data_IF_703619054274
#
_entry.id   IF_703619054274
#
_cell.length_a   1.000
_cell.length_b   1.000
_cell.length_c   1.000
_cell.angle_alpha   90.00
_cell.angle_beta   90.00
_cell.angle_gamma   90.00
#
_symmetry.space_group_name_H-M   'P 1'
#
loop_
_entity.id
_entity.type
_entity.pdbx_description
1 polymer ?
#
# COMPACT_ATOMS: atom_id res chain seq x y z
N UNK A 1 23.52 7.65 79.79
CA UNK A 1 22.65 8.24 78.58
C UNK A 1 22.21 7.33 77.71
N UNK A 2 20.88 7.29 77.77
CA UNK A 2 20.05 6.35 77.02
C UNK A 2 19.71 6.92 75.64
N UNK A 3 20.35 6.40 74.40
CA UNK A 3 19.73 7.00 72.96
C UNK A 3 18.34 6.37 73.05
N UNK A 4 17.25 7.11 73.01
CA UNK A 4 15.92 7.10 72.05
C UNK A 4 16.24 6.67 70.74
N UNK A 5 15.78 5.71 70.65
CA UNK A 5 15.69 5.12 68.82
C UNK A 5 14.17 5.21 68.65
N UNK A 6 13.65 6.42 67.95
CA UNK A 6 12.74 6.89 67.73
C UNK A 6 11.57 6.27 66.38
N UNK A 7 11.06 5.29 66.76
CA UNK A 7 10.34 4.09 66.02
C UNK A 7 9.39 5.03 64.76
N UNK A 8 9.78 5.05 63.65
CA UNK A 8 9.51 5.69 62.49
C UNK A 8 7.65 4.97 62.04
N UNK A 9 6.52 5.35 62.56
CA UNK A 9 5.31 4.68 62.26
C UNK A 9 4.78 4.97 60.92
N UNK A 10 4.10 3.58 60.28
CA UNK A 10 3.65 3.77 58.94
C UNK A 10 2.89 5.15 58.64
N UNK A 11 2.60 5.82 59.31
CA UNK A 11 1.33 6.94 59.09
C UNK A 11 2.17 8.64 58.51
N UNK A 12 3.52 8.58 58.88
CA UNK A 12 4.72 9.41 58.62
C UNK A 12 5.40 9.49 57.13
N UNK A 13 4.93 7.87 56.81
CA UNK A 13 5.27 7.78 55.08
C UNK A 13 4.57 8.46 53.95
N UNK A 14 2.87 8.56 54.80
CA UNK A 14 2.32 9.59 53.77
C UNK A 14 2.32 10.95 53.64
N UNK A 15 3.18 11.50 54.70
CA UNK A 15 3.09 13.09 54.73
C UNK A 15 4.18 13.66 54.19
N UNK A 16 5.10 12.86 53.44
CA UNK A 16 6.46 13.28 52.97
C UNK A 16 6.31 13.26 51.96
N UNK A 17 6.01 13.89 50.37
CA UNK A 17 6.48 13.31 49.48
C UNK A 17 5.16 13.57 48.43
N UNK A 18 4.95 14.76 48.39
CA UNK A 18 4.22 15.39 47.18
C UNK A 18 5.18 16.07 45.63
N UNK A 19 5.92 14.87 45.14
CA UNK A 19 5.74 15.03 43.97
C UNK A 19 5.24 14.04 43.00
N UNK A 20 4.06 14.46 42.62
CA UNK A 20 3.43 13.74 41.55
C UNK A 20 3.81 14.11 40.16
N UNK A 21 4.64 12.92 40.06
CA UNK A 21 5.31 12.48 38.42
C UNK A 21 4.05 11.87 38.64
N UNK A 22 3.52 12.96 36.93
CA UNK A 22 2.54 12.71 35.71
C UNK A 22 3.63 11.76 35.38
N UNK A 23 3.53 10.64 35.69
CA UNK A 23 4.05 10.07 33.96
C UNK A 23 2.75 9.81 33.20
N UNK A 24 2.68 10.85 32.00
CA UNK A 24 1.90 10.99 31.18
C UNK A 24 2.36 9.32 30.40
N UNK A 25 1.21 8.59 30.85
CA UNK A 25 1.30 7.27 30.31
C UNK A 25 0.85 7.17 28.90
N UNK A 26 2.26 7.89 27.51
CA UNK A 26 1.81 7.16 26.38
C UNK A 26 1.15 5.63 25.93
N UNK A 27 -0.62 5.91 26.19
CA UNK A 27 -0.71 4.70 25.51
C UNK A 27 -0.43 4.42 23.90
N UNK A 28 0.15 3.13 23.84
CA UNK A 28 0.75 3.19 22.51
C UNK A 28 -0.46 3.42 21.57
N UNK A 29 -1.13 4.11 20.83
CA UNK A 29 -1.96 4.12 19.92
C UNK A 29 -1.65 2.91 19.07
N UNK A 30 -2.50 1.74 19.38
CA UNK A 30 -2.44 0.97 18.04
C UNK A 30 -2.29 1.24 16.79
N UNK A 31 -1.15 0.82 16.65
CA UNK A 31 -0.28 1.45 15.01
C UNK A 31 -1.85 0.74 13.93
N UNK A 32 -2.24 1.00 13.39
CA UNK A 32 -3.77 0.61 12.67
C UNK A 32 -2.81 0.35 11.27
N UNK A 33 -1.96 -0.83 11.43
CA UNK A 33 -1.57 -1.66 10.35
C UNK A 33 -1.98 -0.97 8.79
N UNK A 34 -2.06 -0.57 8.33
CA UNK A 34 -2.72 -0.27 7.25
C UNK A 34 -2.48 -1.68 6.12
N UNK A 35 -3.88 -1.78 5.59
CA UNK A 35 -3.53 -2.99 4.71
C UNK A 35 -3.50 -2.87 3.75
N UNK A 36 -2.17 -3.03 3.49
CA UNK A 36 -1.83 -2.20 1.86
C UNK A 36 -1.56 -3.41 0.83
N UNK A 37 -2.64 -3.08 -0.08
CA UNK A 37 -2.68 -4.32 -0.97
C UNK A 37 -1.88 -3.94 -2.20
N UNK A 38 -1.00 -4.70 -2.63
CA UNK A 38 -0.24 -4.50 -3.74
C UNK A 38 -0.48 -5.05 -5.02
N UNK A 39 -1.17 -4.58 -5.86
CA UNK A 39 -1.10 -5.28 -7.36
C UNK A 39 -0.27 -5.13 -8.15
N UNK A 40 -0.06 -5.92 -9.37
CA UNK A 40 0.58 -6.14 -10.56
C UNK A 40 -0.35 -5.55 -11.67
N UNK A 41 0.58 -4.47 -12.44
CA UNK A 41 0.13 -4.61 -13.83
C UNK A 41 1.01 -4.65 -15.02
N UNK A 42 0.68 -5.18 -15.46
CA UNK A 42 1.24 -5.51 -16.73
C UNK A 42 0.66 -4.42 -17.93
N UNK A 43 1.59 -4.24 -18.78
CA UNK A 43 1.34 -3.28 -20.25
C UNK A 43 2.03 -3.96 -21.76
N UNK A 44 1.01 -3.25 -22.77
CA UNK A 44 1.92 -3.46 -23.96
C UNK A 44 3.00 -2.38 -24.19
N UNK A 45 3.01 -1.36 -23.68
CA UNK A 45 3.69 -0.46 -24.16
C UNK A 45 5.39 -0.24 -23.62
N UNK A 46 5.82 0.43 -24.40
CA UNK A 46 7.77 0.71 -23.87
C UNK A 46 7.29 1.54 -22.97
N UNK A 47 8.24 1.70 -22.14
CA UNK A 47 8.11 2.67 -20.73
C UNK A 47 8.66 4.17 -20.82
N UNK A 48 8.02 4.87 -20.82
CA UNK A 48 8.27 6.55 -20.74
C UNK A 48 7.52 6.71 -22.27
N UNK A 49 6.93 5.94 -22.95
CA UNK A 49 6.17 6.07 -24.15
C UNK A 49 4.77 7.32 -24.07
N UNK A 50 5.69 8.44 -24.55
CA UNK A 50 3.92 9.16 -24.59
C UNK A 50 2.90 8.81 -24.58
N UNK A 51 1.65 9.21 -23.77
CA UNK A 51 0.24 8.74 -23.55
C UNK A 51 0.18 7.34 -23.32
N UNK A 52 0.90 6.39 -24.17
CA UNK A 52 0.25 5.26 -23.59
C UNK A 52 1.51 4.53 -22.99
N UNK A 53 2.37 4.65 -22.52
CA UNK A 53 3.38 3.93 -21.31
C UNK A 53 3.23 4.92 -20.56
N UNK A 54 3.41 5.92 -20.12
CA UNK A 54 3.16 7.32 -19.18
C UNK A 54 1.28 6.97 -18.18
N UNK A 55 0.34 6.99 -19.00
CA UNK A 55 -0.90 6.86 -19.20
C UNK A 55 -1.22 5.41 -17.42
N UNK A 56 -0.44 4.31 -17.66
CA UNK A 56 -1.04 3.10 -16.51
C UNK A 56 -0.11 3.62 -15.05
N UNK A 57 1.10 4.38 -15.30
CA UNK A 57 2.11 4.70 -14.31
C UNK A 57 0.70 6.21 -13.55
N UNK A 58 0.70 6.50 -14.47
CA UNK A 58 -0.18 7.99 -14.17
C UNK A 58 -1.72 7.84 -13.43
N UNK A 59 -2.55 6.72 -13.70
CA UNK A 59 -3.64 5.82 -12.97
C UNK A 59 -2.89 5.33 -12.01
N UNK A 60 -2.12 4.52 -12.15
CA UNK A 60 -1.80 3.59 -10.22
C UNK A 60 -1.16 4.63 -9.46
N UNK A 61 -0.65 6.11 -9.78
CA UNK A 61 0.18 6.72 -9.04
C UNK A 61 -1.61 7.58 -8.37
N UNK A 62 -2.37 7.91 -9.32
CA UNK A 62 -3.13 8.48 -8.86
C UNK A 62 -4.43 8.02 -7.63
N UNK A 63 -4.33 6.51 -8.24
CA UNK A 63 -5.18 5.03 -7.24
C UNK A 63 -4.24 5.19 -6.07
N UNK A 64 -3.50 5.33 -5.62
CA UNK A 64 -2.24 5.44 -4.41
C UNK A 64 -2.77 6.66 -3.98
N UNK A 65 -2.33 7.63 -4.36
CA UNK A 65 -2.84 9.05 -3.59
C UNK A 65 -4.56 8.79 -3.39
N UNK A 66 -5.26 8.92 -4.12
CA UNK A 66 -6.98 8.71 -3.69
C UNK A 66 -7.32 7.24 -2.15
N UNK A 67 -6.22 6.60 -2.15
CA UNK A 67 -6.32 5.49 -1.40
C UNK A 67 -5.55 5.45 -0.04
N UNK A 68 -4.78 7.16 -0.03
CA UNK A 68 -3.77 7.18 0.94
C UNK A 68 -2.80 5.92 1.09
N UNK A 69 -2.52 5.26 -0.07
CA UNK A 69 -1.95 4.54 -0.30
C UNK A 69 -1.77 3.03 0.23
N UNK A 70 -3.05 2.86 0.67
CA UNK A 70 -3.87 1.60 0.66
C UNK A 70 -3.83 0.67 -0.26
N UNK A 71 -3.67 1.28 -1.72
CA UNK A 71 -3.95 0.55 -2.69
C UNK A 71 -3.01 0.64 -3.51
N UNK A 72 -1.71 -0.25 -3.90
CA UNK A 72 -0.18 0.09 -4.71
C UNK A 72 0.12 -0.86 -5.73
N UNK A 73 -0.28 0.03 -6.79
CA UNK A 73 -0.02 -0.89 -8.37
C UNK A 73 1.15 -0.46 -8.53
N UNK A 74 1.93 -1.68 -8.92
CA UNK A 74 3.64 -1.37 -9.85
C UNK A 74 2.89 -2.03 -11.09
N UNK A 75 3.29 -1.00 -12.08
CA UNK A 75 3.33 -1.20 -13.28
C UNK A 75 4.48 -1.65 -14.10
N UNK A 76 4.19 -2.74 -14.62
CA UNK A 76 5.70 -3.61 -15.27
C UNK A 76 5.40 -2.90 -17.08
N UNK A 77 6.32 -2.43 -17.40
CA UNK A 77 6.03 -2.20 -18.99
C UNK A 77 6.60 -3.25 -20.01
N UNK A 78 6.14 -3.13 -21.18
CA UNK A 78 6.88 -4.40 -22.09
C UNK A 78 7.94 -4.98 -22.00
N UNK A 79 8.06 -5.97 -21.66
CA UNK A 79 9.73 -6.68 -21.62
C UNK A 79 9.68 -6.80 -20.13
N UNK A 80 9.81 -6.26 -19.59
CA UNK A 80 9.85 -6.09 -18.15
C UNK A 80 9.32 -7.55 -17.34
N UNK A 81 8.32 -8.22 -17.12
CA UNK A 81 7.55 -8.92 -17.02
C UNK A 81 7.25 -10.11 -17.55
N UNK A 82 6.58 -9.41 -18.50
CA UNK A 82 6.47 -10.67 -20.18
C UNK A 82 6.04 -9.54 -21.34
N UNK A 83 6.65 -10.58 -22.35
CA UNK A 83 6.42 -10.13 -23.61
C UNK A 83 5.19 -9.21 -24.29
N UNK A 84 5.58 -7.91 -24.61
CA UNK A 84 4.38 -6.51 -24.91
C UNK A 84 2.77 -7.71 -25.21
N UNK A 85 2.85 -8.77 -26.12
CA UNK A 85 2.15 -9.60 -26.35
C UNK A 85 0.97 -10.04 -25.52
N UNK A 86 2.04 -10.60 -24.73
CA UNK A 86 1.75 -11.65 -23.43
C UNK A 86 1.02 -11.21 -22.39
N UNK A 87 0.73 -9.79 -22.36
CA UNK A 87 0.02 -9.02 -20.94
C UNK A 87 -1.31 -9.51 -20.91
N UNK A 88 -2.17 -10.06 -21.58
CA UNK A 88 -3.69 -10.50 -21.80
C UNK A 88 -3.03 -11.37 -21.26
N UNK A 89 -2.30 -12.67 -21.65
CA UNK A 89 -2.13 -14.01 -20.83
C UNK A 89 -1.37 -14.38 -19.59
N UNK A 90 -0.86 -13.32 -19.07
CA UNK A 90 -0.44 -12.64 -18.01
C UNK A 90 -1.11 -12.41 -17.06
N UNK A 91 -2.50 -11.45 -17.21
CA UNK A 91 -3.71 -11.68 -16.52
C UNK A 91 -4.65 -12.55 -16.02
N UNK A 92 -5.21 -13.20 -17.41
CA UNK A 92 -5.61 -13.91 -17.51
C UNK A 92 -5.01 -15.51 -16.50
N UNK A 93 -3.91 -15.69 -16.48
CA UNK A 93 -3.25 -16.78 -15.87
C UNK A 93 -2.82 -16.77 -14.39
N UNK A 94 -3.20 -15.43 -14.05
CA UNK A 94 -2.58 -14.97 -12.41
C UNK A 94 -1.58 -14.50 -12.27
N UNK A 95 -0.78 -14.25 -13.17
CA UNK A 95 0.87 -13.71 -13.06
C UNK A 95 0.75 -12.63 -12.86
N UNK A 96 -0.24 -11.74 -13.63
CA UNK A 96 -0.70 -10.61 -13.26
C UNK A 96 -1.92 -10.07 -12.73
N UNK A 97 -2.55 -8.74 -11.83
CA UNK A 97 -3.32 -8.57 -11.18
C UNK A 97 -4.45 -7.79 -12.30
N UNK A 98 -3.12 -7.55 -13.33
CA UNK A 98 -4.43 -6.75 -14.72
C UNK A 98 -3.08 -6.10 -15.11
N UNK A 99 -3.87 -5.87 -16.98
CA UNK A 99 -2.99 -5.67 -18.07
C UNK A 99 -3.85 -4.16 -18.17
N UNK A 100 -2.60 -3.55 -19.12
CA UNK A 100 -2.74 -2.40 -19.72
C UNK A 100 -2.69 -2.59 -21.21
N UNK A 101 -3.60 -2.51 -22.52
CA UNK A 101 -2.93 -3.15 -23.62
C UNK A 101 -4.16 -2.32 -24.80
N UNK A 102 -4.01 -2.60 -25.75
CA UNK A 102 -5.09 -2.29 -26.66
C UNK A 102 -6.08 -3.26 -26.87
N UNK A 103 -7.34 -3.90 -26.71
CA UNK A 103 -8.13 -4.75 -26.59
C UNK A 103 -7.88 -5.86 -28.28
N UNK A 104 -7.91 -5.01 -29.15
CA UNK A 104 -8.16 -5.58 -30.34
C UNK A 104 -6.54 -6.43 -31.29
N UNK A 105 -5.28 -6.77 -29.94
CA UNK A 105 -4.30 -7.27 -30.39
C UNK A 105 -5.08 -8.98 -30.02
N UNK A 106 -5.48 -9.13 -29.49
CA UNK A 106 -6.48 -10.70 -28.67
C UNK A 106 -7.74 -10.68 -29.44
N UNK A 107 -7.88 -10.27 -31.07
CA UNK A 107 -9.08 -10.18 -31.24
C UNK A 107 -9.19 -12.17 -32.02
N UNK A 108 -7.75 -12.78 -32.14
CA UNK A 108 -8.11 -13.97 -32.49
C UNK A 108 -8.05 -15.02 -31.39
N UNK A 109 -7.85 -14.08 -29.89
CA UNK A 109 -8.66 -14.97 -28.99
C UNK A 109 -10.14 -15.21 -28.85
N UNK A 110 -10.54 -13.76 -28.92
CA UNK A 110 -11.91 -13.49 -28.57
C UNK A 110 -12.49 -12.10 -29.42
N UNK A 111 -13.01 -12.36 -31.10
CA UNK A 111 -13.62 -11.60 -31.61
C UNK A 111 -14.66 -10.42 -30.75
N UNK A 112 -15.48 -10.35 -29.53
CA UNK A 112 -15.40 -9.42 -28.82
C UNK A 112 -14.54 -8.47 -28.45
N UNK A 113 -13.37 -8.37 -28.21
CA UNK A 113 -12.38 -7.52 -27.91
C UNK A 113 -12.27 -6.27 -28.93
N UNK A 114 -12.57 -6.72 -30.24
CA UNK A 114 -12.86 -5.30 -31.05
C UNK A 114 -14.00 -4.92 -30.53
N UNK A 115 -14.86 -5.13 -29.92
CA UNK A 115 -15.84 -4.46 -29.47
C UNK A 115 -15.36 -3.09 -29.05
N UNK A 116 -14.26 -3.74 -28.27
CA UNK A 116 -13.90 -2.32 -26.64
C UNK A 116 -13.02 -1.15 -27.26
N UNK A 117 -12.37 -1.39 -28.58
CA UNK A 117 -10.88 -0.96 -29.11
C UNK A 117 -11.73 -0.11 -30.15
N UNK A 118 -12.59 -0.47 -31.04
CA UNK A 118 -13.64 0.34 -32.56
C UNK A 118 -14.99 1.01 -31.84
N UNK A 119 -14.91 1.19 -30.98
CA UNK A 119 -15.92 2.23 -30.93
C UNK A 119 -15.74 3.62 -30.51
N UNK A 120 -16.16 4.37 -31.71
CA UNK A 120 -15.50 5.67 -32.10
C UNK A 120 -16.04 6.78 -30.47
#
# INVERSE_FOLDING_TARGET
MTKKTKKFGRRDFLLGGGSSILLASTIPTPAISKNIRRLNMVTTWPKNLPGLGTSPERIARRINEATDGGLNIKVYSAGELVPAFGAFDAASSGLADMYNGAEYYWQGKNIGFNFFTAVP
#
